data_IF_388675554746
#
_entry.id   IF_388675554746
#
_cell.length_a   1.000
_cell.length_b   1.000
_cell.length_c   1.000
_cell.angle_alpha   90.00
_cell.angle_beta   90.00
_cell.angle_gamma   90.00
#
_symmetry.space_group_name_H-M   'P 1'
#
loop_
_entity.id
_entity.type
_entity.pdbx_description
1 polymer ?
#
# COMPACT_ATOMS: atom_id res chain seq x y z
N UNK A 1 27.47 -17.40 -11.26
CA UNK A 1 26.15 -16.72 -11.19
C UNK A 1 26.33 -15.17 -10.55
N UNK A 2 27.03 -14.43 -11.22
CA UNK A 2 27.09 -12.78 -10.49
C UNK A 2 25.76 -12.00 -10.04
N UNK A 3 25.62 -11.59 -8.82
CA UNK A 3 24.41 -11.51 -8.41
C UNK A 3 24.30 -9.74 -8.71
N UNK A 4 23.09 -9.71 -9.56
CA UNK A 4 22.90 -8.19 -9.95
C UNK A 4 22.32 -7.17 -8.89
N UNK A 5 22.39 -7.32 -7.80
CA UNK A 5 21.78 -6.56 -6.57
C UNK A 5 22.01 -5.26 -6.58
N UNK A 6 22.79 -4.56 -7.79
CA UNK A 6 23.27 -3.42 -7.62
C UNK A 6 22.95 -2.27 -8.27
N UNK A 7 21.90 -3.25 -9.36
CA UNK A 7 20.55 -2.58 -10.45
C UNK A 7 19.38 -2.03 -9.77
N UNK A 8 18.85 -3.03 -9.16
CA UNK A 8 17.87 -2.93 -8.43
C UNK A 8 17.03 -1.33 -7.77
N UNK A 9 18.41 -1.21 -6.91
CA UNK A 9 18.45 0.24 -6.14
C UNK A 9 18.34 1.48 -7.37
N UNK A 10 18.56 1.35 -8.31
CA UNK A 10 19.02 2.41 -9.18
C UNK A 10 17.85 3.40 -9.60
N UNK A 11 16.57 2.83 -8.96
CA UNK A 11 15.57 3.90 -9.79
C UNK A 11 14.73 3.50 -8.13
N UNK A 12 14.92 3.06 -7.36
CA UNK A 12 14.29 3.22 -5.63
C UNK A 12 14.37 4.56 -4.77
N UNK A 13 13.50 5.13 -4.50
CA UNK A 13 13.47 6.72 -3.71
C UNK A 13 12.84 6.05 -2.30
N UNK A 14 13.33 5.71 -1.72
CA UNK A 14 13.86 4.82 -0.52
C UNK A 14 13.36 5.63 0.99
N UNK A 15 12.37 6.07 1.53
CA UNK A 15 11.65 6.51 2.59
C UNK A 15 10.98 5.54 4.25
N UNK A 16 11.76 6.03 5.73
CA UNK A 16 10.93 5.06 6.34
C UNK A 16 10.15 6.07 6.29
N UNK A 17 8.61 5.31 6.77
CA UNK A 17 7.96 5.87 7.25
C UNK A 17 7.64 6.05 9.00
N UNK A 18 7.53 7.73 9.24
CA UNK A 18 7.74 7.50 10.77
C UNK A 18 6.84 7.47 11.28
N UNK A 19 6.07 7.61 12.42
CA UNK A 19 5.17 8.08 13.03
C UNK A 19 4.25 9.18 12.76
N UNK A 20 4.41 9.87 12.45
CA UNK A 20 4.09 11.40 12.07
C UNK A 20 3.29 10.87 10.69
N UNK A 21 3.97 11.04 9.81
CA UNK A 21 3.36 9.95 8.84
C UNK A 21 2.55 9.43 8.64
N UNK A 22 2.86 8.04 9.28
CA UNK A 22 1.60 7.32 9.58
C UNK A 22 0.58 7.70 10.30
N UNK A 23 0.96 8.48 11.05
CA UNK A 23 -0.42 9.30 11.76
C UNK A 23 -1.79 9.95 10.92
N UNK A 24 -0.82 11.26 9.88
CA UNK A 24 -1.11 11.62 8.77
C UNK A 24 -1.98 10.51 7.75
N UNK A 25 -1.65 9.12 7.52
CA UNK A 25 -1.84 8.34 6.63
C UNK A 25 -3.46 7.49 7.14
N UNK A 26 -3.17 7.58 8.40
CA UNK A 26 -4.43 6.90 9.35
C UNK A 26 -5.87 8.26 9.24
N UNK A 27 -5.42 9.35 9.27
CA UNK A 27 -6.47 10.55 9.39
C UNK A 27 -6.62 10.71 7.58
N UNK A 28 -5.85 10.45 6.43
CA UNK A 28 -6.28 10.66 5.76
C UNK A 28 -7.18 8.89 5.15
N UNK A 29 -7.16 7.86 5.87
CA UNK A 29 -7.91 7.13 5.44
C UNK A 29 -9.52 7.40 5.93
N UNK A 30 -9.33 7.72 6.95
CA UNK A 30 -10.93 8.56 7.28
C UNK A 30 -11.35 8.98 6.44
N UNK A 31 -10.82 10.14 6.50
CA UNK A 31 -11.09 11.54 5.54
C UNK A 31 -11.74 11.08 3.87
N UNK A 32 -10.85 10.13 3.73
CA UNK A 32 -11.14 8.81 2.29
C UNK A 32 -12.12 8.15 2.47
N UNK A 33 -12.83 7.40 3.73
CA UNK A 33 -13.99 6.72 4.09
C UNK A 33 -15.11 7.96 4.21
N UNK A 34 -15.23 9.11 4.83
CA UNK A 34 -15.92 9.94 4.89
C UNK A 34 -16.78 10.48 3.12
N UNK A 35 -15.56 10.82 2.30
CA UNK A 35 -15.50 10.96 1.31
C UNK A 35 -16.26 9.59 0.56
N UNK A 36 -15.96 8.95 0.46
CA UNK A 36 -16.83 7.67 -0.36
C UNK A 36 -18.10 7.14 0.07
N UNK A 37 -18.12 7.67 1.57
CA UNK A 37 -19.67 7.81 1.89
C UNK A 37 -20.69 9.02 1.20
N UNK A 38 -20.41 10.19 0.83
CA UNK A 38 -20.64 11.09 -0.18
C UNK A 38 -20.94 10.92 -1.22
N UNK A 39 -20.36 10.39 -1.83
CA UNK A 39 -20.06 10.13 -3.51
C UNK A 39 -20.74 8.99 -3.61
N UNK A 40 -21.26 8.03 -2.94
CA UNK A 40 -22.02 6.77 -2.51
C UNK A 40 -23.23 7.42 -3.04
N UNK A 41 -23.58 8.26 -2.04
CA UNK A 41 -25.20 9.11 -2.07
C UNK A 41 -25.91 9.11 -3.56
N UNK A 42 -24.95 9.25 -4.87
CA UNK A 42 -24.90 9.52 -5.67
C UNK A 42 -25.08 8.59 -7.05
N UNK A 43 -24.01 8.01 -6.74
CA UNK A 43 -23.31 6.96 -7.61
C UNK A 43 -23.35 5.79 -7.02
N UNK A 44 -23.37 4.70 -7.91
CA UNK A 44 -22.91 3.20 -7.31
C UNK A 44 -21.66 2.68 -7.45
N UNK A 45 -20.96 3.51 -8.36
CA UNK A 45 -19.13 3.40 -7.47
C UNK A 45 -18.75 4.20 -6.70
N UNK A 46 -17.83 3.33 -6.00
CA UNK A 46 -16.87 4.18 -5.11
C UNK A 46 -15.41 4.79 -5.38
N UNK A 47 -14.50 5.56 -4.44
CA UNK A 47 -13.88 6.22 -4.49
C UNK A 47 -13.02 5.00 -4.31
N UNK A 48 -11.75 4.67 -5.13
CA UNK A 48 -10.60 3.99 -5.24
C UNK A 48 -10.10 4.33 -4.03
N UNK A 49 -9.12 3.28 -3.10
CA UNK A 49 -8.10 4.31 -1.98
C UNK A 49 -7.03 4.52 -2.62
N UNK A 50 -6.70 5.68 -2.18
CA UNK A 50 -5.12 6.11 -2.71
C UNK A 50 -4.46 5.21 -2.02
N UNK A 51 -3.69 4.63 -3.29
CA UNK A 51 -1.99 3.85 -3.01
C UNK A 51 -1.27 4.31 -2.01
N UNK A 52 -1.09 6.11 -2.18
CA UNK A 52 -0.03 6.48 -1.08
C UNK A 52 -0.82 6.50 0.63
N UNK A 53 -1.69 6.23 0.58
CA UNK A 53 -2.34 5.81 2.18
C UNK A 53 -2.13 4.47 2.38
N UNK A 54 -2.73 3.53 1.60
CA UNK A 54 -1.82 2.01 1.63
C UNK A 54 -0.53 1.54 2.06
N UNK A 55 0.43 2.37 1.45
CA UNK A 55 1.10 1.79 1.06
C UNK A 55 2.44 2.37 1.83
N UNK A 56 1.76 3.94 2.59
CA UNK A 56 2.47 4.41 4.04
C UNK A 56 1.77 3.62 5.27
N UNK A 57 0.47 3.39 5.37
CA UNK A 57 -0.18 2.13 6.29
C UNK A 57 0.95 0.64 6.57
N UNK A 58 1.42 0.29 5.19
CA UNK A 58 2.09 -1.14 5.01
C UNK A 58 3.45 -1.06 5.46
N UNK A 59 4.26 0.02 4.71
CA UNK A 59 5.45 0.49 5.11
C UNK A 59 5.51 0.35 6.81
N UNK A 60 4.80 1.28 7.31
CA UNK A 60 5.04 1.62 8.74
C UNK A 60 4.83 0.18 9.46
N UNK A 61 3.71 -0.95 9.49
CA UNK A 61 3.53 -1.87 10.44
C UNK A 61 4.13 -3.03 9.74
N UNK A 62 5.35 -3.15 8.82
CA UNK A 62 5.61 -4.34 8.79
C UNK A 62 7.15 -3.85 8.44
N UNK A 63 7.87 -2.84 9.09
CA UNK A 63 9.09 -1.96 8.83
C UNK A 63 9.88 -1.99 7.60
N UNK A 64 8.84 -1.88 6.17
CA UNK A 64 9.32 -1.42 5.54
C UNK A 64 9.55 -0.12 4.69
N UNK A 65 10.85 0.19 3.83
CA UNK A 65 10.66 1.44 3.22
C UNK A 65 10.07 1.72 1.92
N UNK A 66 9.09 2.79 2.06
CA UNK A 66 8.32 3.40 1.27
C UNK A 66 9.31 3.74 -0.18
N UNK A 67 8.86 3.16 -1.31
CA UNK A 67 9.42 3.83 -2.45
C UNK A 67 8.66 4.80 -3.05
N UNK A 68 9.04 5.79 -3.51
CA UNK A 68 8.57 6.87 -4.19
C UNK A 68 9.08 6.97 -5.68
N UNK A 69 10.39 6.04 -5.64
CA UNK A 69 11.01 5.99 -7.53
C UNK A 69 9.96 4.85 -8.49
N UNK A 70 10.66 3.68 -9.17
CA UNK A 70 9.73 2.94 -9.79
C UNK A 70 10.23 1.50 -9.56
N UNK A 71 9.37 0.18 -10.13
CA UNK A 71 10.27 -0.91 -9.62
C UNK A 71 9.76 -1.27 -8.12
N UNK A 72 8.31 -1.48 -8.01
CA UNK A 72 7.64 -2.04 -7.31
C UNK A 72 7.04 -0.77 -5.38
N UNK A 73 6.79 -0.98 -4.85
CA UNK A 73 5.86 0.01 -3.74
C UNK A 73 6.68 0.46 -2.54
N UNK A 74 7.31 -0.42 -2.61
CA UNK A 74 8.22 -0.60 -0.49
C UNK A 74 8.90 -2.09 -1.08
N UNK A 75 10.10 -1.48 -0.12
CA UNK A 75 10.99 -2.35 0.27
C UNK A 75 11.50 -3.14 1.49
N UNK A 76 11.98 -4.14 1.48
CA UNK A 76 11.92 -5.20 3.08
C UNK A 76 13.91 -4.86 2.92
N UNK A 77 14.36 -4.28 3.94
CA UNK A 77 15.56 -3.82 4.26
C UNK A 77 15.98 -5.17 4.78
N UNK A 78 15.19 -6.17 5.82
CA UNK A 78 15.69 -6.85 6.32
C UNK A 78 15.80 -8.74 5.44
N UNK A 79 15.29 -8.62 4.14
CA UNK A 79 15.40 -9.74 3.42
C UNK A 79 15.75 -9.52 1.99
N UNK A 80 16.14 -7.79 1.88
CA UNK A 80 16.40 -7.33 0.58
C UNK A 80 15.65 -7.58 -0.81
N UNK A 81 14.11 -7.55 -0.26
CA UNK A 81 12.66 -7.88 -1.42
C UNK A 81 12.35 -6.28 -1.67
N UNK A 82 11.90 -6.72 -2.54
CA UNK A 82 11.34 -5.71 -3.82
C UNK A 82 9.82 -6.01 -3.50
N UNK A 83 9.04 -5.57 -2.64
CA UNK A 83 7.57 -5.63 -2.38
C UNK A 83 6.75 -4.68 -3.27
N UNK A 84 5.27 -5.09 -3.81
CA UNK A 84 4.47 -4.91 -4.64
C UNK A 84 3.20 -4.98 -3.81
N UNK A 85 2.45 -3.65 -3.75
CA UNK A 85 1.52 -3.86 -2.58
C UNK A 85 0.29 -3.28 -3.48
N UNK A 86 -1.06 -4.12 -3.29
CA UNK A 86 -2.36 -4.07 -3.37
C UNK A 86 -3.07 -3.58 -2.61
N UNK A 87 -4.04 -2.47 -2.51
CA UNK A 87 -4.93 -2.17 -1.26
C UNK A 87 -6.35 -2.33 -2.29
N UNK A 88 -7.21 -3.28 -1.29
CA UNK A 88 -8.30 -3.34 -1.49
C UNK A 88 -9.36 -2.65 -0.13
N UNK A 89 -10.87 -1.77 -0.11
CA UNK A 89 -11.10 -1.52 0.42
C UNK A 89 -13.07 -2.53 0.56
N UNK A 90 -12.69 -3.42 -0.28
CA UNK A 90 -13.86 -4.22 -0.33
C UNK A 90 -13.16 -5.40 0.66
N UNK A 91 -13.46 -5.78 2.47
CA UNK A 91 -12.94 -6.96 2.32
C UNK A 91 -13.59 -8.29 1.99
N UNK A 92 -14.44 -8.13 1.54
CA UNK A 92 -15.32 -9.50 1.26
C UNK A 92 -15.03 -10.22 -0.04
N UNK A 93 -13.88 -9.24 -1.12
CA UNK A 93 -14.38 -9.49 -2.70
C UNK A 93 -12.72 -8.89 -2.96
N UNK A 94 -11.74 -9.91 -3.77
CA UNK A 94 -10.68 -9.49 -4.18
C UNK A 94 -11.39 -8.57 -5.79
N UNK A 95 -10.56 -7.58 -5.66
CA UNK A 95 -10.62 -6.70 -7.28
C UNK A 95 -9.49 -6.15 -7.46
N UNK A 96 -8.52 -6.93 -7.09
CA UNK A 96 -6.82 -6.77 -7.49
C UNK A 96 -6.83 -7.45 -9.42
N UNK A 97 -6.22 -6.29 -9.94
CA UNK A 97 -6.24 -6.40 -11.64
C UNK A 97 -4.29 -6.36 -11.49
N UNK A 98 -4.10 -7.32 -12.10
CA UNK A 98 -2.55 -7.02 -12.15
C UNK A 98 -1.89 -6.47 -14.29
N UNK A 99 -0.88 -5.08 -13.26
CA UNK A 99 -0.54 -5.32 -14.33
C UNK A 99 0.81 -6.16 -15.15
N UNK A 100 1.48 -6.86 -15.86
CA UNK A 100 1.76 -7.90 -16.03
C UNK A 100 3.64 -7.28 -16.49
N UNK A 101 3.68 -6.19 -15.93
CA UNK A 101 5.21 -5.44 -16.18
C UNK A 101 5.89 -5.05 -14.77
N UNK A 102 5.60 -5.34 -14.17
CA UNK A 102 6.33 -4.76 -12.86
C UNK A 102 6.86 -6.04 -12.27
N UNK A 103 8.12 -5.99 -11.82
CA UNK A 103 9.42 -7.18 -11.41
C UNK A 103 9.46 -7.08 -10.08
N UNK A 104 8.65 -7.52 -9.32
CA UNK A 104 8.83 -7.60 -7.43
C UNK A 104 8.72 -8.94 -7.10
N UNK A 105 9.51 -9.12 -5.72
CA UNK A 105 10.14 -10.58 -4.84
C UNK A 105 8.94 -11.24 -4.31
N UNK A 106 7.76 -10.01 -3.77
CA UNK A 106 6.71 -10.32 -2.95
C UNK A 106 5.37 -9.42 -3.03
N UNK A 107 4.04 -9.57 -2.86
CA UNK A 107 3.40 -9.39 -3.20
C UNK A 107 2.24 -9.02 -1.97
N UNK A 108 2.49 -8.33 -1.36
CA UNK A 108 1.35 -7.67 0.01
C UNK A 108 -0.37 -6.90 -0.63
N UNK A 109 -0.86 -7.75 0.20
CA UNK A 109 -2.75 -7.33 -0.04
C UNK A 109 -3.06 -6.67 1.60
N UNK A 110 -2.98 -5.09 1.09
CA UNK A 110 -3.79 -4.50 2.41
C UNK A 110 -5.39 -4.30 2.34
N UNK A 111 -5.96 -5.19 3.02
CA UNK A 111 -7.27 -5.67 3.39
C UNK A 111 -7.47 -4.18 4.47
N UNK A 112 -8.58 -3.09 3.99
CA UNK A 112 -8.31 -2.15 4.90
C UNK A 112 -10.06 -1.80 4.77
N UNK A 113 -10.98 -2.15 6.04
CA UNK A 113 -12.20 -2.59 6.71
C UNK A 113 -12.89 -0.75 6.42
N UNK A 114 -13.42 -0.61 5.34
CA UNK A 114 -14.44 0.86 5.35
C UNK A 114 -15.46 0.71 6.59
N UNK A 115 -16.30 -0.20 7.03
CA UNK A 115 -17.45 -0.74 7.81
C UNK A 115 -16.44 -0.37 9.23
N UNK A 116 -15.31 -1.16 9.22
CA UNK A 116 -15.12 -0.98 10.68
C UNK A 116 -14.90 0.61 11.33
N UNK A 117 -14.93 0.73 12.63
CA UNK A 117 -14.76 1.90 12.82
C UNK A 117 -13.08 2.09 13.54
N UNK A 118 -12.42 1.11 13.81
CA UNK A 118 -11.05 0.85 14.33
C UNK A 118 -10.13 0.97 13.70
N UNK A 119 -8.71 1.08 13.77
CA UNK A 119 -7.37 0.78 12.59
C UNK A 119 -7.42 0.53 11.75
N UNK A 120 -7.31 1.05 10.78
CA UNK A 120 -7.08 -0.50 9.38
C UNK A 120 -5.61 -1.56 10.13
N UNK A 121 -6.58 -2.56 9.77
CA UNK A 121 -5.37 -3.82 9.68
C UNK A 121 -4.97 -4.51 8.73
N UNK A 122 -3.80 -4.09 8.39
CA UNK A 122 -2.88 -4.90 7.23
C UNK A 122 -3.12 -6.49 7.95
N UNK A 123 -2.94 -7.22 6.84
CA UNK A 123 -3.01 -8.82 6.80
C UNK A 123 -2.64 -9.49 5.65
N UNK A 124 -1.38 -9.93 6.64
CA UNK A 124 -0.37 -10.65 5.58
C UNK A 124 -1.20 -12.27 5.06
N UNK A 125 -1.30 -12.87 3.32
CA UNK A 125 -1.46 -13.65 3.08
C UNK A 125 -0.26 -14.89 3.21
#
# INVERSE_FOLDING_TARGET
MVRWQWITHLFMDLVTVDKDRFNDAIQAYFLWKELDLIIRKSHTRGVNIPETISEALLCYVSDFQLNRGSGGDAFDPKTDRVIESKATSNFDRDTSSFSPKEEFDALYFCRLDKRSFGLPKAIRF
#
